data_IF_178695298998
#
_entry.id   IF_178695298998
#
_cell.length_a   1.000
_cell.length_b   1.000
_cell.length_c   1.000
_cell.angle_alpha   90.00
_cell.angle_beta   90.00
_cell.angle_gamma   90.00
#
_symmetry.space_group_name_H-M   'P 1'
#
loop_
_entity.id
_entity.type
_entity.pdbx_description
1 polymer ?
#
# COMPACT_ATOMS: atom_id res chain seq x y z
N UNK A 1 3.97 39.51 13.48
CA UNK A 1 3.35 39.20 12.51
C UNK A 1 3.33 37.92 11.99
N UNK A 2 1.80 37.30 12.56
CA UNK A 2 2.05 36.17 12.53
C UNK A 2 1.55 35.38 11.34
N UNK A 3 2.55 34.36 10.85
CA UNK A 3 2.04 33.18 9.50
C UNK A 3 0.94 32.90 9.76
N UNK A 4 -0.63 32.97 9.28
CA UNK A 4 -1.48 32.54 9.54
C UNK A 4 -1.27 30.65 8.75
N UNK A 5 -1.79 30.06 8.92
CA UNK A 5 -1.93 28.15 9.40
C UNK A 5 -2.76 28.66 8.01
N UNK A 6 -2.01 28.12 6.67
CA UNK A 6 -2.86 27.71 5.34
C UNK A 6 -3.56 26.51 5.80
N UNK A 7 -4.84 27.39 5.19
CA UNK A 7 -5.90 25.66 5.57
C UNK A 7 -5.30 24.77 3.75
N UNK A 8 -5.65 23.74 4.77
CA UNK A 8 -5.88 22.29 3.94
C UNK A 8 -6.33 22.74 2.47
N UNK A 9 -5.73 22.28 1.48
CA UNK A 9 -6.70 22.42 0.50
C UNK A 9 -8.25 21.98 0.54
N UNK A 10 -9.20 22.44 -0.10
CA UNK A 10 -10.42 21.70 -0.11
C UNK A 10 -9.91 20.56 -0.86
N UNK A 11 -10.51 18.76 -0.56
CA UNK A 11 -10.09 17.78 -0.63
C UNK A 11 -10.49 17.75 -2.26
N UNK A 12 -9.72 17.65 -3.35
CA UNK A 12 -10.03 17.70 -5.00
C UNK A 12 -11.44 16.96 -4.59
N UNK A 13 -12.75 16.72 -6.09
CA UNK A 13 -13.47 16.34 -5.72
C UNK A 13 -13.16 14.57 -6.36
N UNK A 14 -13.56 13.69 -5.51
CA UNK A 14 -13.54 12.45 -5.97
C UNK A 14 -13.69 12.34 -7.40
N UNK A 15 -12.89 12.08 -8.17
CA UNK A 15 -12.32 12.15 -9.48
C UNK A 15 -11.10 10.67 -10.30
N UNK A 16 -11.54 10.02 -10.90
CA UNK A 16 -10.70 9.27 -10.92
C UNK A 16 -11.56 7.31 -10.79
N UNK A 17 -10.27 6.82 -11.19
CA UNK A 17 -11.25 5.06 -11.61
C UNK A 17 -11.01 4.79 -9.41
N UNK A 18 -12.85 4.34 -9.65
CA UNK A 18 -12.83 3.42 -8.37
C UNK A 18 -11.99 1.74 -8.37
N UNK A 19 -10.99 2.09 -7.38
CA UNK A 19 -10.30 0.33 -7.20
C UNK A 19 -10.70 -0.31 -5.88
N UNK A 20 -11.92 -1.20 -6.00
CA UNK A 20 -12.76 -2.14 -5.05
C UNK A 20 -11.51 -3.34 -4.79
N UNK A 21 -11.59 -3.55 -3.77
CA UNK A 21 -11.19 -4.73 -3.39
C UNK A 21 -11.01 -5.68 -4.26
N UNK A 22 -12.33 -6.10 -4.77
CA UNK A 22 -12.64 -7.35 -5.74
C UNK A 22 -12.11 -7.16 -6.92
N UNK A 23 -11.08 -6.06 -7.21
CA UNK A 23 -9.69 -5.77 -8.62
C UNK A 23 -8.93 -6.05 -8.36
N UNK A 24 -8.40 -6.29 -7.06
CA UNK A 24 -7.00 -6.97 -6.21
C UNK A 24 -7.60 -8.58 -6.40
N UNK A 25 -8.21 -9.26 -5.61
CA UNK A 25 -8.65 -10.50 -5.73
C UNK A 25 -8.44 -10.91 -6.87
N UNK A 26 -9.19 -10.44 -7.94
CA UNK A 26 -9.00 -11.07 -9.56
C UNK A 26 -7.61 -10.99 -10.33
N UNK A 27 -6.67 -9.80 -9.93
CA UNK A 27 -5.92 -9.68 -10.21
C UNK A 27 -4.63 -10.99 -9.37
N UNK A 28 -5.13 -11.42 -8.24
CA UNK A 28 -4.16 -12.01 -7.53
C UNK A 28 -4.86 -14.01 -7.83
N UNK A 29 -5.93 -13.72 -8.23
CA UNK A 29 -6.57 -15.33 -8.64
C UNK A 29 -5.93 -15.28 -9.99
N UNK A 30 -5.68 -14.50 -11.12
CA UNK A 30 -4.93 -14.40 -12.03
C UNK A 30 -3.53 -14.42 -12.00
N UNK A 31 -2.70 -13.99 -11.05
CA UNK A 31 -1.47 -14.63 -10.61
C UNK A 31 -1.03 -15.73 -10.08
N UNK A 32 -2.44 -15.99 -9.28
CA UNK A 32 -2.11 -17.47 -8.88
C UNK A 32 -1.81 -18.80 -9.92
N UNK A 33 -2.84 -18.87 -10.54
CA UNK A 33 -3.31 -19.06 -12.17
C UNK A 33 -1.97 -19.49 -12.63
N UNK A 34 -1.22 -18.10 -13.19
CA UNK A 34 -0.13 -18.22 -13.93
C UNK A 34 0.97 -18.74 -13.12
N UNK A 35 1.36 -18.67 -11.97
CA UNK A 35 2.83 -18.96 -11.27
C UNK A 35 2.16 -20.96 -11.18
N UNK A 36 0.80 -21.10 -10.57
CA UNK A 36 0.41 -22.38 -10.59
C UNK A 36 1.12 -23.38 -12.44
N UNK A 37 0.42 -22.94 -13.38
CA UNK A 37 0.54 -22.96 -14.43
C UNK A 37 2.14 -23.38 -15.24
N UNK A 38 3.64 -22.20 -14.45
CA UNK A 38 4.57 -22.10 -14.83
C UNK A 38 5.21 -23.04 -14.21
N UNK A 39 4.91 -23.73 -12.48
CA UNK A 39 5.14 -24.78 -11.89
C UNK A 39 3.92 -24.74 -10.80
N UNK A 40 3.81 -26.32 -11.18
CA UNK A 40 3.10 -26.79 -9.99
C UNK A 40 3.35 -27.10 -8.39
N UNK A 41 4.56 -26.68 -8.35
CA UNK A 41 5.42 -27.18 -6.97
C UNK A 41 4.67 -25.88 -6.00
N UNK A 42 4.40 -24.93 -6.56
CA UNK A 42 3.64 -24.03 -6.25
C UNK A 42 1.89 -23.72 -5.72
N UNK A 43 1.40 -24.82 -6.20
CA UNK A 43 -0.45 -24.51 -6.48
C UNK A 43 -0.72 -24.61 -4.70
N UNK A 44 -0.14 -25.02 -3.75
CA UNK A 44 -0.23 -25.63 -2.51
C UNK A 44 -0.04 -24.00 -1.69
N UNK A 45 0.85 -23.28 -2.20
CA UNK A 45 1.21 -22.43 -1.40
C UNK A 45 0.36 -20.84 -2.28
N UNK A 46 0.36 -20.98 -3.68
CA UNK A 46 -0.48 -19.62 -4.13
C UNK A 46 -2.04 -20.28 -3.89
N UNK A 47 -2.43 -21.21 -3.20
CA UNK A 47 -3.94 -21.57 -3.06
C UNK A 47 -4.18 -21.06 -1.49
N UNK A 48 -3.56 -21.43 -0.31
CA UNK A 48 -3.50 -21.17 0.63
C UNK A 48 -3.14 -19.53 0.56
N UNK A 49 -2.46 -19.15 0.01
CA UNK A 49 -2.46 -17.03 0.20
C UNK A 49 -3.54 -16.77 -0.28
N UNK A 50 -4.39 -17.16 -1.64
CA UNK A 50 -5.10 -16.81 -2.41
C UNK A 50 -6.59 -16.93 -1.23
N UNK A 51 -6.40 -17.89 -0.68
CA UNK A 51 -7.78 -18.00 0.54
C UNK A 51 -7.60 -17.16 2.14
N UNK A 52 -6.44 -16.82 2.36
CA UNK A 52 -5.86 -15.68 3.17
C UNK A 52 -6.38 -14.50 2.77
N UNK A 53 -5.79 -14.04 1.54
CA UNK A 53 -6.69 -12.88 0.73
C UNK A 53 -7.88 -12.84 0.81
N UNK A 54 -8.81 -13.33 0.35
CA UNK A 54 -10.40 -13.75 0.23
C UNK A 54 -10.76 -13.47 1.96
N UNK A 55 -10.12 -14.02 3.00
CA UNK A 55 -11.12 -14.50 4.14
C UNK A 55 -10.28 -12.85 4.98
N UNK A 56 -9.54 -12.22 4.99
CA UNK A 56 -9.05 -10.60 5.21
C UNK A 56 -10.02 -10.06 3.89
N UNK A 57 -10.22 -9.75 3.29
CA UNK A 57 -11.11 -9.06 2.11
C UNK A 57 -12.85 -8.95 2.73
N UNK A 58 -12.68 -9.88 3.46
CA UNK A 58 -14.25 -9.66 3.96
C UNK A 58 -14.23 -8.77 5.33
N UNK A 59 -12.95 -8.58 5.85
CA UNK A 59 -12.85 -7.72 7.02
C UNK A 59 -12.60 -5.97 6.86
N UNK A 60 -11.99 -6.31 5.46
CA UNK A 60 -12.04 -4.66 5.13
C UNK A 60 -13.90 -4.15 4.64
N UNK A 61 -13.46 -2.82 5.55
CA UNK A 61 -14.79 -1.96 5.22
C UNK A 61 -14.82 -1.44 3.84
N UNK A 62 -15.85 -1.55 2.98
CA UNK A 62 -16.14 -1.40 1.33
C UNK A 62 -16.46 -0.22 1.22
N UNK A 63 -16.93 0.51 2.32
CA UNK A 63 -17.58 2.00 1.72
C UNK A 63 -16.53 2.79 2.29
N UNK A 64 -14.92 2.60 2.89
CA UNK A 64 -13.73 3.53 3.79
C UNK A 64 -13.06 3.18 2.28
N UNK A 65 -12.86 4.60 1.43
CA UNK A 65 -12.43 4.52 0.35
C UNK A 65 -12.01 6.26 0.23
N UNK A 66 -10.50 6.65 -0.07
CA UNK A 66 -9.95 7.46 -0.49
C UNK A 66 -9.33 7.73 -1.53
N UNK A 67 -8.80 9.04 -2.32
CA UNK A 67 -7.82 9.40 -2.85
C UNK A 67 -6.45 8.61 -2.68
N UNK A 68 -6.07 7.93 -3.54
CA UNK A 68 -4.50 7.25 -3.43
C UNK A 68 -3.49 7.57 -4.81
N UNK A 69 -2.60 7.14 -4.62
CA UNK A 69 -1.76 7.22 -5.52
C UNK A 69 -1.87 5.93 -6.66
N UNK A 70 -1.44 4.85 -5.70
CA UNK A 70 -2.60 3.76 -6.29
C UNK A 70 -1.13 2.96 -6.59
N UNK A 71 -0.06 3.19 -6.89
CA UNK A 71 1.61 2.27 -7.03
C UNK A 71 2.76 3.11 -5.93
N UNK A 72 2.20 3.70 -5.03
CA UNK A 72 3.03 4.03 -3.67
C UNK A 72 4.64 3.49 -3.24
N UNK A 73 5.77 3.96 -4.09
CA UNK A 73 7.08 2.77 -3.86
C UNK A 73 8.21 3.85 -3.49
N UNK A 74 9.29 3.46 -2.69
CA UNK A 74 10.28 4.53 -2.28
C UNK A 74 10.99 5.50 -3.29
N UNK A 75 11.09 5.10 -4.87
CA UNK A 75 11.76 5.52 -5.74
C UNK A 75 10.97 6.90 -6.40
N UNK A 76 10.00 6.65 -6.16
CA UNK A 76 8.13 7.71 -6.11
C UNK A 76 8.41 9.13 -5.20
N UNK A 77 9.47 8.65 -4.13
CA UNK A 77 9.75 9.52 -3.13
C UNK A 77 10.77 10.31 -3.28
N UNK A 78 10.37 11.88 -3.15
CA UNK A 78 12.32 12.51 -2.96
C UNK A 78 11.76 13.42 -2.21
N UNK A 79 12.85 13.01 -1.15
CA UNK A 79 12.48 13.98 0.40
C UNK A 79 13.84 14.96 0.17
N UNK A 80 13.11 16.07 0.35
CA UNK A 80 13.75 17.33 0.40
C UNK A 80 14.21 17.49 2.34
N UNK A 81 14.70 19.40 1.81
CA UNK A 81 15.12 20.03 3.32
C UNK A 81 13.60 20.61 3.36
N UNK A 82 12.57 20.68 2.87
CA UNK A 82 11.06 20.68 3.13
C UNK A 82 10.27 19.53 3.00
N UNK A 83 9.29 19.70 2.32
CA UNK A 83 7.69 18.70 2.43
C UNK A 83 8.53 17.79 1.36
N UNK A 84 8.36 16.61 1.55
CA UNK A 84 8.40 15.21 1.04
C UNK A 84 7.25 15.57 -0.18
N UNK A 85 7.93 15.40 -1.56
CA UNK A 85 7.85 14.78 -2.64
C UNK A 85 7.31 14.07 -3.05
N UNK A 86 5.94 13.45 -3.81
CA UNK A 86 5.50 12.26 -4.38
C UNK A 86 5.18 12.72 -5.50
N UNK A 87 5.96 11.49 -6.64
CA UNK A 87 6.12 11.86 -8.10
C UNK A 87 5.11 10.91 -8.81
N UNK A 88 4.85 10.80 -9.91
CA UNK A 88 4.32 9.67 -10.70
C UNK A 88 2.97 8.96 -10.05
N UNK A 89 2.08 10.36 -10.38
CA UNK A 89 0.36 10.10 -10.86
C UNK A 89 -0.22 9.06 -11.38
N UNK A 90 0.38 9.02 -12.43
CA UNK A 90 -0.58 7.97 -14.06
C UNK A 90 -1.60 6.99 -13.04
N UNK A 91 -1.10 6.27 -12.15
CA UNK A 91 -2.13 5.35 -11.49
C UNK A 91 -3.12 5.47 -10.28
N UNK A 92 -3.05 7.05 -9.88
CA UNK A 92 -4.12 7.60 -9.24
C UNK A 92 -5.12 7.00 -9.24
N UNK A 93 -5.91 6.95 -8.56
CA UNK A 93 -7.72 6.13 -8.12
C UNK A 93 -7.95 6.32 -6.28
N UNK A 94 -9.80 5.86 -6.41
CA UNK A 94 -10.25 5.88 -5.15
C UNK A 94 -10.06 4.49 -5.01
N UNK A 95 -9.41 4.26 -3.48
CA UNK A 95 -9.38 2.65 -3.26
C UNK A 95 -9.39 2.99 -1.29
N UNK A 96 -9.32 1.81 -1.04
CA UNK A 96 -9.16 1.99 0.50
C UNK A 96 -8.00 2.53 1.29
N UNK A 97 -7.92 3.17 2.07
CA UNK A 97 -6.84 3.93 2.53
C UNK A 97 -5.20 2.75 2.99
N UNK A 98 -5.35 1.56 3.14
CA UNK A 98 -4.61 0.37 3.66
C UNK A 98 -3.72 0.80 2.13
N UNK A 99 -4.52 0.61 1.21
CA UNK A 99 -3.41 0.44 -0.22
C UNK A 99 -2.16 0.48 -0.60
N UNK A 100 -1.97 1.87 -0.07
CA UNK A 100 -0.76 2.74 -0.85
C UNK A 100 0.08 2.45 0.76
N UNK A 101 -0.27 2.57 1.55
CA UNK A 101 0.42 2.36 3.40
C UNK A 101 1.05 0.33 2.73
N UNK A 102 0.27 -0.22 2.19
CA UNK A 102 0.99 -1.56 1.76
C UNK A 102 1.70 -1.69 1.09
N UNK A 103 1.28 -1.02 0.13
CA UNK A 103 2.16 -1.06 -1.26
C UNK A 103 3.76 -0.58 -1.03
N UNK A 104 3.71 0.60 -0.26
CA UNK A 104 5.27 0.56 0.19
C UNK A 104 5.80 -0.02 1.39
N UNK A 105 5.33 -0.47 2.05
CA UNK A 105 5.77 -1.48 2.83
C UNK A 105 6.26 -2.55 2.11
N UNK A 106 5.56 -3.22 1.04
CA UNK A 106 6.23 -4.35 0.64
C UNK A 106 7.25 -4.00 -0.57
N UNK A 107 7.29 -2.83 -1.15
CA UNK A 107 8.26 -2.33 -1.65
C UNK A 107 9.57 -2.01 -1.26
N UNK A 108 9.78 -1.86 0.55
CA UNK A 108 10.48 -1.44 1.31
C UNK A 108 11.20 -3.25 1.69
N UNK A 109 10.44 -4.16 1.39
CA UNK A 109 10.66 -5.53 1.78
C UNK A 109 11.39 -6.11 0.77
N UNK A 110 10.89 -5.40 -0.71
CA UNK A 110 11.41 -6.08 -1.76
C UNK A 110 12.77 -5.10 -1.70
N UNK A 111 13.57 -3.75 -1.85
CA UNK A 111 14.66 -3.04 -1.66
C UNK A 111 15.23 -3.49 -0.75
N UNK A 112 14.77 -4.07 0.78
CA UNK A 112 15.61 -4.83 1.68
C UNK A 112 16.22 -6.01 1.06
N UNK A 113 15.69 -6.65 0.68
CA UNK A 113 15.63 -8.00 -0.35
C UNK A 113 16.88 -8.28 -1.27
N UNK A 114 16.98 -6.98 -1.86
CA UNK A 114 17.73 -6.51 -2.89
C UNK A 114 19.16 -5.98 -2.69
N UNK A 115 19.24 -5.21 -1.58
CA UNK A 115 20.23 -4.55 -1.56
C UNK A 115 20.91 -5.30 -0.35
N UNK A 116 19.88 -5.90 0.69
CA UNK A 116 20.88 -6.30 2.10
C UNK A 116 20.58 -7.54 1.98
N UNK A 117 20.02 -8.56 0.75
CA UNK A 117 19.93 -9.57 1.22
C UNK A 117 18.54 -10.58 1.92
N UNK A 118 17.80 -9.44 2.67
CA UNK A 118 16.91 -10.15 3.76
C UNK A 118 15.61 -9.34 3.30
N UNK A 119 14.54 -9.87 3.17
CA UNK A 119 12.70 -8.96 3.55
C UNK A 119 12.82 -8.46 4.52
N UNK A 120 13.60 -8.39 5.80
CA UNK A 120 13.35 -7.94 6.71
C UNK A 120 14.23 -6.79 7.38
N UNK A 121 15.32 -6.62 6.22
CA UNK A 121 16.44 -5.36 6.90
C UNK A 121 15.94 -4.38 7.07
N UNK A 122 14.61 -4.16 6.82
CA UNK A 122 13.86 -2.75 6.56
C UNK A 122 13.07 -2.31 7.75
N UNK A 123 12.21 -3.43 8.26
CA UNK A 123 11.52 -3.55 8.96
C UNK A 123 11.43 -2.46 9.99
N UNK A 124 12.80 -1.95 10.35
CA UNK A 124 12.40 -0.55 11.54
C UNK A 124 12.00 0.63 10.70
N UNK A 125 12.25 0.71 9.77
CA UNK A 125 12.16 2.17 9.08
C UNK A 125 10.18 1.58 8.45
N UNK A 126 9.85 0.56 8.22
CA UNK A 126 8.55 -0.01 7.97
C UNK A 126 7.71 0.69 9.10
N UNK A 127 8.24 0.36 9.97
CA UNK A 127 7.53 0.65 11.01
C UNK A 127 7.82 1.88 11.45
N UNK A 128 8.66 2.96 11.24
CA UNK A 128 8.95 4.20 11.65
C UNK A 128 7.84 5.14 10.75
N UNK A 129 8.08 4.36 9.16
CA UNK A 129 6.88 4.94 8.24
C UNK A 129 5.38 4.75 8.68
N UNK A 130 4.99 3.76 9.23
CA UNK A 130 3.90 3.43 9.09
C UNK A 130 3.19 4.22 10.92
N UNK A 131 4.01 4.30 12.02
CA UNK A 131 3.93 5.26 13.01
C UNK A 131 3.52 6.75 12.94
N UNK A 132 4.63 7.28 11.68
CA UNK A 132 4.26 8.86 11.39
C UNK A 132 3.56 8.71 10.33
N UNK A 133 2.89 7.82 9.30
CA UNK A 133 1.33 8.30 8.95
C UNK A 133 -0.02 8.29 9.65
N UNK A 134 0.58 6.83 10.60
CA UNK A 134 -0.38 7.21 11.96
C UNK A 134 -0.65 8.55 12.57
N UNK A 135 0.56 9.02 13.30
CA UNK A 135 0.53 10.33 13.83
C UNK A 135 0.18 11.60 12.88
N UNK A 136 -0.07 11.49 11.82
CA UNK A 136 0.31 12.50 10.69
C UNK A 136 -1.43 12.77 10.28
N UNK A 137 -2.08 11.72 10.60
CA UNK A 137 -3.40 11.84 10.92
C UNK A 137 -4.05 10.59 9.66
N UNK A 138 -3.44 9.67 9.21
CA UNK A 138 -3.77 8.98 8.45
C UNK A 138 -4.67 7.87 8.97
N UNK A 139 -5.41 7.28 8.14
CA UNK A 139 -6.95 6.03 8.34
C UNK A 139 -5.80 5.19 9.69
N UNK A 140 -7.01 5.33 10.61
CA UNK A 140 -6.42 4.15 11.82
C UNK A 140 -6.88 2.39 11.56
N UNK A 141 -7.67 2.35 10.49
CA UNK A 141 -7.75 0.79 9.83
C UNK A 141 -6.63 0.64 8.99
N UNK A 142 -5.45 1.00 9.34
CA UNK A 142 -4.54 0.49 8.25
C UNK A 142 -3.58 -0.07 9.74
N UNK A 143 -3.68 -1.69 8.59
CA UNK A 143 -3.03 -2.68 10.11
C UNK A 143 -1.60 -2.35 10.23
N UNK A 144 -1.35 -2.38 12.01
CA UNK A 144 -0.31 -2.51 12.23
C UNK A 144 0.60 -3.62 11.24
N UNK A 145 2.08 -3.12 11.26
CA UNK A 145 2.98 -4.09 10.70
C UNK A 145 2.85 -5.39 11.73
N UNK A 146 2.24 -6.25 10.59
CA UNK A 146 2.70 -7.71 12.21
C UNK A 146 3.83 -8.02 11.86
N UNK A 147 5.05 -7.84 12.79
CA UNK A 147 6.00 -9.25 13.03
C UNK A 147 5.45 -10.38 12.85
N UNK A 148 5.46 -11.34 11.86
CA UNK A 148 5.17 -12.79 11.63
C UNK A 148 6.87 -13.18 11.20
#
# INVERSE_FOLDING_TARGET
MWAMARPLPKAAPPSGRTSGVERFLNSAERKCRLICEADRGWAMQCEDLLERLRNSAVSLDAGLTCAGHGDSCEHQIVLTKGPTVVLDWDLYDIAHPTRDVAKFIVSLERLAKQCLGSVRALDSAAELFLKTYLDSGGHPHVPAARCC
#
